data_IF_526717331834
#
_entry.id   IF_526717331834
#
_cell.length_a   1.000
_cell.length_b   1.000
_cell.length_c   1.000
_cell.angle_alpha   90.00
_cell.angle_beta   90.00
_cell.angle_gamma   90.00
#
_symmetry.space_group_name_H-M   'P 1'
#
loop_
_entity.id
_entity.type
_entity.pdbx_description
1 polymer ?
#
# COMPACT_ATOMS: atom_id res chain seq x y z
N UNK A 1 -9.05 -33.85 41.33
CA UNK A 1 -9.72 -33.47 40.21
C UNK A 1 -10.75 -34.47 39.66
N UNK A 2 -11.54 -33.87 39.45
CA UNK A 2 -12.84 -34.34 39.38
C UNK A 2 -13.50 -34.93 38.28
N UNK A 3 -14.05 -36.30 37.73
CA UNK A 3 -13.91 -36.52 36.24
C UNK A 3 -14.30 -36.09 35.25
N UNK A 4 -15.09 -35.18 35.68
CA UNK A 4 -15.26 -34.33 35.23
C UNK A 4 -14.30 -33.14 34.57
N UNK A 5 -13.50 -32.56 34.87
CA UNK A 5 -12.17 -31.75 34.82
C UNK A 5 -11.79 -32.30 33.65
N UNK A 6 -11.10 -33.46 34.05
CA UNK A 6 -10.39 -34.35 32.85
C UNK A 6 -11.19 -34.23 31.60
N UNK A 7 -12.48 -34.76 31.58
CA UNK A 7 -13.61 -34.94 30.16
C UNK A 7 -13.28 -33.40 29.58
N UNK A 8 -13.51 -32.29 30.39
CA UNK A 8 -13.77 -30.82 30.13
C UNK A 8 -12.82 -30.83 28.91
N UNK A 9 -11.15 -30.76 29.71
CA UNK A 9 -9.77 -30.81 29.03
C UNK A 9 -9.57 -31.39 28.09
N UNK A 10 -9.91 -32.52 28.18
CA UNK A 10 -9.86 -34.05 27.36
C UNK A 10 -10.21 -33.57 25.84
N UNK A 11 -11.42 -32.49 26.22
CA UNK A 11 -12.49 -32.08 24.68
C UNK A 11 -11.91 -30.92 24.37
N UNK A 12 -11.57 -29.97 25.57
CA UNK A 12 -10.58 -28.31 25.13
C UNK A 12 -9.17 -28.62 24.16
N UNK A 13 -8.62 -29.37 24.20
CA UNK A 13 -7.09 -29.49 23.36
C UNK A 13 -7.74 -29.78 22.36
N UNK A 14 -8.34 -30.54 21.83
CA UNK A 14 -8.46 -30.71 20.51
C UNK A 14 -9.47 -29.85 19.71
N UNK A 15 -10.46 -29.47 20.18
CA UNK A 15 -11.05 -28.04 19.71
C UNK A 15 -9.98 -26.56 19.48
N UNK A 16 -9.15 -26.57 20.19
CA UNK A 16 -8.12 -25.51 20.22
C UNK A 16 -6.98 -25.99 19.10
N UNK A 17 -6.82 -26.91 19.14
CA UNK A 17 -5.70 -27.83 18.12
C UNK A 17 -6.68 -27.33 16.18
N UNK A 18 -8.00 -27.89 16.57
CA UNK A 18 -8.66 -27.47 15.36
C UNK A 18 -8.65 -25.91 15.02
N UNK A 19 -9.22 -25.63 15.71
CA UNK A 19 -9.15 -23.85 15.88
C UNK A 19 -7.77 -23.60 15.05
N UNK A 20 -6.51 -23.64 16.09
CA UNK A 20 -5.47 -23.09 15.41
C UNK A 20 -5.06 -23.67 13.80
N UNK A 21 -5.37 -24.70 13.12
CA UNK A 21 -5.51 -25.62 12.37
C UNK A 21 -6.02 -24.61 11.21
N UNK A 22 -7.33 -24.32 11.30
CA UNK A 22 -8.17 -23.42 10.53
C UNK A 22 -7.54 -22.19 10.60
N UNK A 23 -7.31 -21.42 11.97
CA UNK A 23 -6.76 -20.35 11.61
C UNK A 23 -5.78 -20.18 10.72
N UNK A 24 -4.41 -21.25 10.82
CA UNK A 24 -3.51 -21.61 10.23
C UNK A 24 -3.29 -21.56 8.58
N UNK A 25 -4.61 -22.46 8.16
CA UNK A 25 -4.67 -22.74 6.78
C UNK A 25 -5.92 -21.41 6.15
N UNK A 26 -6.46 -20.75 6.92
CA UNK A 26 -7.50 -19.71 6.73
C UNK A 26 -6.50 -18.74 7.12
N UNK A 27 -5.21 -18.64 6.98
CA UNK A 27 -4.77 -16.98 7.90
C UNK A 27 -4.37 -16.32 6.76
N UNK A 28 -4.60 -16.88 5.10
CA UNK A 28 -4.20 -15.95 3.97
C UNK A 28 -6.26 -15.33 3.76
N UNK A 29 -7.05 -15.45 3.84
CA UNK A 29 -8.34 -15.29 4.02
C UNK A 29 -8.69 -14.27 5.05
N UNK A 30 -8.40 -14.93 6.44
CA UNK A 30 -8.16 -13.57 7.69
C UNK A 30 -7.34 -12.38 7.21
N UNK A 31 -6.22 -12.18 6.82
CA UNK A 31 -5.50 -10.90 5.98
C UNK A 31 -6.12 -10.45 5.42
N UNK A 32 -6.86 -11.31 3.98
CA UNK A 32 -7.95 -9.91 3.17
C UNK A 32 -8.94 -9.87 4.24
N UNK A 33 -9.45 -10.42 4.93
CA UNK A 33 -10.91 -9.75 5.62
C UNK A 33 -10.45 -8.94 6.50
N UNK A 34 -9.17 -8.90 7.31
CA UNK A 34 -8.83 -7.87 8.31
C UNK A 34 -8.57 -6.67 7.16
N UNK A 35 -7.90 -6.94 6.15
CA UNK A 35 -7.17 -5.98 5.05
C UNK A 35 -9.32 -4.82 4.59
N UNK A 36 -9.76 -5.78 4.23
CA UNK A 36 -11.09 -4.92 3.77
C UNK A 36 -11.65 -4.66 4.64
N UNK A 37 -11.73 -4.74 6.05
CA UNK A 37 -12.36 -4.52 7.35
C UNK A 37 -11.59 -3.02 7.83
N UNK A 38 -9.88 -3.14 7.50
CA UNK A 38 -9.38 -1.43 7.44
C UNK A 38 -9.74 -0.60 6.84
N UNK A 39 -9.77 -1.23 5.30
CA UNK A 39 -10.44 -0.23 4.32
C UNK A 39 -11.95 0.12 4.86
N UNK A 40 -12.66 -0.71 5.12
CA UNK A 40 -14.44 -0.34 5.52
C UNK A 40 -13.77 0.67 6.66
N UNK A 41 -13.27 0.31 7.64
CA UNK A 41 -13.63 1.64 8.36
C UNK A 41 -12.80 3.29 7.98
N UNK A 42 -11.95 3.12 7.13
CA UNK A 42 -11.08 4.06 6.29
C UNK A 42 -12.20 5.22 5.47
N UNK A 43 -12.86 3.97 4.89
CA UNK A 43 -14.27 4.36 3.86
C UNK A 43 -15.60 4.67 4.15
N UNK A 44 -16.33 4.07 5.39
CA UNK A 44 -17.17 4.15 6.19
C UNK A 44 -17.65 5.65 6.69
N UNK A 45 -16.35 6.44 6.73
CA UNK A 45 -16.89 8.30 7.47
C UNK A 45 -17.46 8.69 5.83
N UNK A 46 -16.74 8.11 4.78
CA UNK A 46 -17.46 9.26 3.65
C UNK A 46 -18.77 8.69 2.93
N UNK A 47 -19.07 7.22 3.14
CA UNK A 47 -20.53 6.60 2.98
C UNK A 47 -21.40 7.50 3.76
N UNK A 48 -21.03 7.27 5.39
CA UNK A 48 -21.93 8.01 6.15
C UNK A 48 -22.32 9.85 5.76
N UNK A 49 -21.14 10.21 5.69
CA UNK A 49 -21.49 11.57 4.96
C UNK A 49 -22.54 11.59 3.65
N UNK A 50 -22.18 10.78 2.81
CA UNK A 50 -23.38 10.64 1.77
C UNK A 50 -24.94 10.26 2.22
N UNK A 51 -24.80 9.60 3.51
CA UNK A 51 -25.82 9.04 3.65
C UNK A 51 -26.63 10.15 4.56
N UNK A 52 -25.94 10.64 5.49
CA UNK A 52 -26.49 12.42 6.41
C UNK A 52 -26.92 13.22 5.18
N UNK A 53 -26.69 13.00 3.88
CA UNK A 53 -27.34 13.85 2.52
C UNK A 53 -27.96 13.17 2.35
N UNK A 54 -28.88 12.07 2.77
CA UNK A 54 -30.10 11.78 2.16
C UNK A 54 -29.72 11.02 1.04
N UNK A 55 -28.34 10.07 0.45
CA UNK A 55 -27.86 8.97 -0.02
C UNK A 55 -28.17 7.92 0.20
N UNK A 56 -29.52 6.68 -0.12
CA UNK A 56 -29.57 5.62 0.38
C UNK A 56 -28.03 4.67 0.48
N UNK A 57 -27.43 4.17 1.21
CA UNK A 57 -26.29 3.32 1.40
C UNK A 57 -25.72 2.83 0.64
N UNK A 58 -26.70 1.66 -0.21
CA UNK A 58 -25.90 1.71 -1.03
C UNK A 58 -25.46 2.18 -2.36
N UNK A 59 -26.18 3.45 -2.50
CA UNK A 59 -25.49 4.07 -3.52
C UNK A 59 -24.42 5.32 -3.23
N UNK A 60 -24.32 5.51 -1.70
CA UNK A 60 -23.26 5.96 -1.26
C UNK A 60 -22.13 5.45 -1.10
N UNK A 61 -22.02 3.80 -0.79
CA UNK A 61 -21.20 3.04 -0.95
C UNK A 61 -20.56 3.05 -2.56
N UNK A 62 -21.38 2.65 -3.67
CA UNK A 62 -20.76 2.81 -4.85
C UNK A 62 -20.42 3.98 -5.40
N UNK A 63 -20.32 5.02 -4.97
CA UNK A 63 -20.05 6.55 -5.36
C UNK A 63 -18.56 6.38 -4.50
N UNK A 64 -18.49 6.18 -3.26
CA UNK A 64 -17.19 5.82 -2.60
C UNK A 64 -16.62 5.22 -3.11
N UNK A 65 -17.11 3.70 -3.64
CA UNK A 65 -15.90 2.68 -4.38
C UNK A 65 -15.32 3.06 -5.53
N UNK A 66 -15.88 3.89 -6.33
CA UNK A 66 -15.90 4.33 -8.00
C UNK A 66 -14.97 5.49 -7.74
N UNK A 67 -15.51 6.55 -6.87
CA UNK A 67 -14.48 7.33 -6.30
C UNK A 67 -12.71 7.02 -5.80
N UNK A 68 -12.80 5.57 -5.03
CA UNK A 68 -11.55 5.44 -4.63
C UNK A 68 -11.15 5.01 -5.89
N UNK A 69 -11.68 3.77 -6.51
CA UNK A 69 -10.90 3.12 -7.63
C UNK A 69 -10.09 3.88 -8.71
N UNK A 70 -10.95 5.46 -8.96
CA UNK A 70 -10.68 6.62 -10.00
C UNK A 70 -9.30 7.40 -9.28
N UNK A 71 -9.26 7.55 -8.22
CA UNK A 71 -7.82 8.33 -7.09
C UNK A 71 -7.10 7.46 -7.25
N UNK A 72 -7.21 6.02 -7.24
CA UNK A 72 -5.85 4.86 -6.81
C UNK A 72 -5.28 5.07 -8.10
N UNK A 73 -6.50 4.76 -8.93
CA UNK A 73 -6.07 4.39 -10.13
C UNK A 73 -5.60 5.77 -11.21
N UNK A 74 -5.33 7.06 -10.88
CA UNK A 74 -5.42 8.24 -11.64
C UNK A 74 -3.81 8.07 -10.47
N UNK A 75 -3.73 7.87 -9.74
CA UNK A 75 -2.80 8.09 -8.50
C UNK A 75 -1.24 7.49 -8.88
N UNK A 76 -1.98 5.83 -9.73
CA UNK A 76 -0.75 4.64 -9.78
C UNK A 76 -0.33 5.48 -11.13
N UNK A 77 -1.38 5.70 -12.48
CA UNK A 77 -0.73 6.52 -13.93
C UNK A 77 0.24 7.44 -14.01
N UNK A 78 -0.30 8.70 -12.74
CA UNK A 78 0.62 9.42 -12.28
C UNK A 78 2.21 9.28 -11.89
N UNK A 79 1.99 8.11 -10.76
CA UNK A 79 3.61 7.69 -10.12
C UNK A 79 4.27 7.07 -11.70
N UNK A 80 3.06 5.89 -12.70
CA UNK A 80 3.94 5.12 -13.83
C UNK A 80 4.90 6.38 -14.86
N UNK A 81 3.80 7.75 -14.94
CA UNK A 81 4.64 8.72 -16.03
C UNK A 81 5.89 9.06 -15.67
N UNK A 82 5.60 9.68 -14.72
CA UNK A 82 6.65 10.09 -13.48
C UNK A 82 8.05 9.84 -13.35
N UNK A 83 7.78 8.21 -13.66
CA UNK A 83 8.53 7.35 -13.34
C UNK A 83 9.17 7.19 -14.37
N UNK A 84 8.33 6.80 -15.51
CA UNK A 84 9.18 6.58 -16.92
C UNK A 84 9.34 8.15 -17.87
N UNK A 85 8.66 9.11 -17.88
CA UNK A 85 9.39 10.29 -18.05
C UNK A 85 10.54 10.52 -17.85
N UNK A 86 10.58 10.64 -16.11
CA UNK A 86 12.15 10.90 -15.60
C UNK A 86 13.41 9.98 -15.84
N UNK A 87 12.70 8.35 -15.87
CA UNK A 87 13.68 7.42 -16.54
C UNK A 87 14.78 7.45 -17.55
N UNK A 88 13.90 7.90 -19.11
CA UNK A 88 14.15 8.34 -20.03
C UNK A 88 15.17 9.49 -20.17
N UNK A 89 15.16 10.64 -19.50
CA UNK A 89 16.25 11.27 -19.22
C UNK A 89 17.24 11.18 -18.62
N UNK A 90 17.09 9.79 -17.25
CA UNK A 90 18.68 9.21 -16.52
C UNK A 90 19.11 8.42 -17.57
N UNK A 91 18.50 7.81 -18.83
CA UNK A 91 19.22 6.82 -19.68
C UNK A 91 20.02 7.58 -20.40
N UNK A 92 19.58 9.12 -20.87
CA UNK A 92 21.03 9.99 -21.37
C UNK A 92 21.96 10.37 -20.93
N UNK A 93 21.84 10.16 -19.31
CA UNK A 93 23.40 10.56 -18.54
C UNK A 93 23.79 9.57 -17.87
N UNK A 94 22.89 8.21 -17.85
CA UNK A 94 23.77 7.21 -17.34
C UNK A 94 24.95 6.11 -18.02
N UNK A 95 25.49 6.88 -19.29
CA UNK A 95 27.28 7.13 -18.92
C UNK A 95 28.12 7.99 -17.88
N UNK A 96 27.06 9.24 -17.55
CA UNK A 96 28.00 9.96 -16.92
C UNK A 96 27.72 9.43 -15.40
N UNK A 97 26.45 9.14 -15.02
CA UNK A 97 26.09 8.68 -14.08
C UNK A 97 27.10 7.02 -13.18
N UNK A 98 26.96 6.38 -14.47
CA UNK A 98 28.27 5.24 -14.34
C UNK A 98 29.80 5.72 -14.26
N UNK A 99 30.09 7.24 -15.06
CA UNK A 99 31.61 7.23 -14.58
C UNK A 99 31.59 7.45 -13.28
N UNK A 100 30.60 8.57 -13.28
CA UNK A 100 31.08 9.30 -11.25
C UNK A 100 31.05 7.78 -10.48
N UNK A 101 30.34 7.22 -10.85
CA UNK A 101 29.69 5.90 -9.68
C UNK A 101 30.92 5.13 -9.56
N UNK A 102 31.85 5.00 -10.80
CA UNK A 102 32.99 4.10 -11.04
C UNK A 102 34.43 5.44 -9.88
N UNK A 103 33.98 6.42 -10.39
CA UNK A 103 35.36 7.37 -9.81
C UNK A 103 35.15 7.09 -7.95
N UNK A 104 34.12 7.55 -7.43
CA UNK A 104 33.77 7.57 -6.48
C UNK A 104 34.07 5.88 -5.75
N UNK A 105 33.87 4.73 -5.98
CA UNK A 105 34.18 3.82 -5.83
C UNK A 105 35.51 2.83 -5.26
N UNK A 106 35.84 2.94 -4.17
CA UNK A 106 37.51 2.31 -3.54
C UNK A 106 37.79 1.04 -4.26
N UNK A 107 38.57 1.35 -4.56
CA UNK A 107 39.63 -0.08 -5.28
C UNK A 107 39.34 -1.30 -4.96
N UNK A 108 39.14 -1.26 -3.45
CA UNK A 108 39.13 -2.72 -2.74
C UNK A 108 37.54 -3.54 -3.21
N UNK A 109 36.60 -2.34 -3.48
CA UNK A 109 35.23 -2.86 -3.95
C UNK A 109 34.79 -3.10 -4.96
N UNK A 110 35.98 -2.26 -6.14
CA UNK A 110 36.18 -2.50 -7.94
C UNK A 110 36.20 -3.99 -7.66
N UNK A 111 37.69 -4.79 -7.08
CA UNK A 111 38.13 -6.17 -7.08
C UNK A 111 37.20 -6.99 -6.85
N UNK A 112 36.04 -6.88 -5.78
CA UNK A 112 35.49 -7.19 -5.23
C UNK A 112 33.92 -8.02 -5.82
N UNK A 113 33.61 -6.83 -6.59
CA UNK A 113 32.66 -6.87 -7.73
C UNK A 113 32.95 -7.39 -9.01
N UNK A 114 34.44 -7.51 -9.59
CA UNK A 114 34.59 -8.06 -11.01
C UNK A 114 34.72 -6.39 -11.82
N UNK A 115 34.89 -5.47 -11.43
CA UNK A 115 34.39 -4.08 -12.52
C UNK A 115 35.73 -3.21 -12.54
N UNK A 116 36.65 -3.91 -13.34
CA UNK A 116 38.08 -3.35 -13.57
C UNK A 116 37.63 -2.22 -14.24
N UNK A 117 36.96 -1.88 -14.83
CA UNK A 117 36.79 -0.83 -15.91
C UNK A 117 35.54 -0.38 -15.47
N UNK A 118 35.35 1.40 -16.24
CA UNK A 118 33.91 1.91 -16.40
C UNK A 118 33.10 1.14 -17.14
N UNK A 119 33.90 0.74 -18.71
CA UNK A 119 32.64 0.17 -19.87
C UNK A 119 31.96 -1.02 -19.23
N UNK A 120 32.64 -2.08 -18.22
CA UNK A 120 32.01 -3.47 -17.77
C UNK A 120 30.86 -2.75 -16.50
N UNK A 121 30.83 -1.73 -16.11
CA UNK A 121 29.91 -1.10 -15.32
C UNK A 121 28.92 -0.37 -16.23
N UNK A 122 29.36 0.19 -17.11
CA UNK A 122 27.98 0.79 -17.38
C UNK A 122 27.29 -0.43 -18.36
N UNK A 123 27.73 -1.23 -19.18
CA UNK A 123 26.96 -2.16 -19.65
C UNK A 123 26.37 -3.32 -18.57
N UNK A 124 26.55 -3.38 -17.64
CA UNK A 124 26.07 -3.92 -16.14
C UNK A 124 24.71 -3.50 -16.03
N UNK A 125 25.24 -1.99 -15.59
CA UNK A 125 24.05 -0.80 -15.07
C UNK A 125 22.72 -0.68 -16.35
N UNK A 126 22.96 -0.80 -17.91
CA UNK A 126 22.61 -0.71 -19.03
C UNK A 126 21.51 -1.75 -18.71
N UNK A 127 22.67 -2.83 -18.51
CA UNK A 127 21.19 -4.19 -18.97
C UNK A 127 20.62 -4.19 -17.33
N UNK A 128 20.62 -3.84 -16.20
CA UNK A 128 19.72 -3.67 -15.28
C UNK A 128 18.60 -2.46 -15.53
N UNK A 129 18.77 -1.36 -16.50
CA UNK A 129 17.90 -0.53 -16.73
C UNK A 129 17.48 -1.19 -17.53
N UNK A 130 17.67 -1.73 -18.89
CA UNK A 130 17.27 -2.24 -19.94
C UNK A 130 15.64 -3.42 -18.73
N UNK A 131 16.49 -4.19 -18.26
CA UNK A 131 15.36 -4.77 -17.10
C UNK A 131 14.76 -4.08 -16.45
N UNK A 132 15.24 -2.87 -15.66
CA UNK A 132 13.91 -2.61 -14.94
C UNK A 132 13.11 -1.70 -15.59
N UNK A 133 13.62 -1.24 -17.00
CA UNK A 133 12.42 -0.32 -18.12
C UNK A 133 11.38 -1.47 -19.25
N UNK A 134 11.92 -2.59 -18.85
CA UNK A 134 11.07 -4.09 -19.41
C UNK A 134 9.61 -4.10 -18.66
N UNK A 135 9.95 -4.27 -16.89
CA UNK A 135 9.40 -4.21 -15.69
C UNK A 135 8.41 -3.43 -15.45
N UNK A 136 9.11 -2.16 -15.76
CA UNK A 136 7.90 -1.22 -15.86
C UNK A 136 6.93 -0.92 -16.30
N UNK A 137 6.91 -1.57 -17.75
CA UNK A 137 5.40 -2.08 -18.61
C UNK A 137 5.12 -3.27 -18.33
N UNK A 138 5.48 -4.22 -17.58
CA UNK A 138 4.69 -5.49 -16.92
C UNK A 138 4.05 -4.88 -15.71
N UNK A 139 4.47 -4.07 -14.69
CA UNK A 139 3.58 -3.23 -14.45
C UNK A 139 2.49 -2.50 -14.55
N UNK A 140 2.42 -1.82 -15.65
CA UNK A 140 1.53 -1.13 -16.05
C UNK A 140 0.91 -1.24 -17.16
N UNK A 141 1.36 -2.88 -17.88
CA UNK A 141 0.25 -3.20 -18.48
C UNK A 141 -0.84 -4.00 -18.41
N UNK A 142 -0.99 -5.12 -16.99
CA UNK A 142 -2.01 -5.21 -16.46
C UNK A 142 -3.40 -3.98 -16.41
N UNK A 143 -2.92 -3.04 -15.91
CA UNK A 143 -3.64 -1.62 -15.59
C UNK A 143 -3.95 -1.02 -16.83
N UNK A 144 -2.94 -0.96 -17.86
CA UNK A 144 -3.55 -0.30 -19.42
C UNK A 144 -4.79 -1.51 -20.14
N UNK A 145 -4.19 -3.09 -20.15
CA UNK A 145 -5.39 -3.97 -20.41
C UNK A 145 -6.01 -4.39 -19.74
N UNK A 146 -6.32 -3.73 -18.56
CA UNK A 146 -7.38 -3.52 -17.34
C UNK A 146 -8.95 -3.06 -17.83
N UNK A 147 -8.01 -1.25 -18.44
CA UNK A 147 -8.90 -0.44 -18.30
C UNK A 147 -9.01 -0.38 -20.19
N UNK A 148 -8.43 -1.19 -21.29
CA UNK A 148 -8.73 -1.73 -22.37
C UNK A 148 -9.74 -2.48 -22.40
N UNK A 149 -9.52 -3.50 -21.70
CA UNK A 149 -10.63 -4.68 -21.19
C UNK A 149 -12.05 -4.13 -20.67
N UNK A 150 -11.82 -3.03 -19.82
CA UNK A 150 -13.06 -2.83 -19.33
C UNK A 150 -13.83 -1.89 -20.05
N UNK A 151 -12.94 -1.10 -21.24
CA UNK A 151 -13.91 -0.51 -22.15
C UNK A 151 -14.35 -1.16 -22.99
N UNK A 152 -14.05 -2.21 -23.62
CA UNK A 152 -14.39 -3.57 -24.79
C UNK A 152 -15.23 -5.04 -24.34
N UNK A 153 -14.42 -5.09 -22.62
CA UNK A 153 -15.32 -6.79 -22.64
C UNK A 153 -15.48 -6.44 -20.92
N UNK A 154 -16.88 -6.66 -21.22
CA UNK A 154 -17.08 -6.94 -19.47
C UNK A 154 -17.06 -8.10 -18.57
N UNK A 155 -16.58 -9.56 -19.65
CA UNK A 155 -16.61 -10.45 -19.34
C UNK A 155 -15.24 -10.74 -18.55
N UNK A 156 -13.94 -10.22 -19.80
CA UNK A 156 -12.75 -9.69 -19.70
C UNK A 156 -12.25 -9.03 -18.07
N UNK A 157 -13.19 -8.41 -17.72
CA UNK A 157 -13.08 -7.90 -16.49
C UNK A 157 -13.26 -8.56 -15.26
N UNK A 158 -14.22 -9.26 -15.27
CA UNK A 158 -15.05 -10.20 -14.36
C UNK A 158 -13.94 -11.44 -13.95
N UNK A 159 -13.45 -11.74 -15.15
CA UNK A 159 -12.29 -12.63 -15.27
C UNK A 159 -10.70 -12.25 -14.78
N UNK A 160 -10.45 -11.27 -14.83
CA UNK A 160 -9.48 -10.40 -13.91
C UNK A 160 -9.30 -9.99 -12.80
N UNK A 161 -11.16 -9.95 -12.67
CA UNK A 161 -11.32 -9.33 -11.21
C UNK A 161 -11.57 -10.83 -10.06
N UNK A 162 -11.94 -12.09 -10.54
CA UNK A 162 -12.08 -12.76 -10.11
C UNK A 162 -10.82 -13.63 -9.08
N UNK A 163 -9.36 -13.10 -9.35
CA UNK A 163 -8.89 -13.33 -8.50
C UNK A 163 -8.25 -12.65 -7.35
N UNK A 164 -8.55 -11.20 -7.75
CA UNK A 164 -8.67 -10.02 -6.65
C UNK A 164 -10.04 -9.54 -6.21
N UNK A 165 -10.48 -10.30 -6.42
CA UNK A 165 -12.27 -9.64 -6.45
C UNK A 165 -12.64 -9.74 -4.63
N UNK A 166 -11.86 -10.84 -4.00
CA UNK A 166 -12.19 -11.15 -2.52
C UNK A 166 -11.97 -10.11 -1.56
N UNK A 167 -11.11 -9.03 -1.67
CA UNK A 167 -10.98 -7.84 -1.15
C UNK A 167 -11.69 -6.89 -1.31
N UNK A 168 -12.66 -6.73 -2.18
CA UNK A 168 -13.41 -5.46 -2.47
C UNK A 168 -14.49 -5.95 -2.27
N UNK A 169 -14.95 -7.09 -2.81
CA UNK A 169 -16.01 -7.86 -2.37
C UNK A 169 -16.51 -7.66 -0.87
N UNK A 170 -15.25 -7.86 -0.02
CA UNK A 170 -15.13 -8.32 1.66
C UNK A 170 -15.58 -6.74 1.96
N UNK A 171 -15.26 -5.91 1.26
CA UNK A 171 -15.01 -4.76 1.68
C UNK A 171 -16.71 -3.79 1.45
N UNK A 172 -17.40 -4.12 0.32
CA UNK A 172 -18.47 -3.76 0.07
C UNK A 172 -19.13 -4.38 0.88
N UNK A 173 -19.16 -5.57 1.33
CA UNK A 173 -20.18 -6.16 2.12
C UNK A 173 -19.91 -6.09 3.71
N UNK A 174 -18.60 -5.33 4.07
CA UNK A 174 -18.57 -4.83 5.63
C UNK A 174 -19.12 -3.48 5.35
N UNK A 175 -19.05 -2.66 4.05
CA UNK A 175 -19.65 -1.42 4.41
C UNK A 175 -20.83 -1.29 4.39
N UNK A 176 -21.50 -2.16 4.13
CA UNK A 176 -22.83 -2.73 3.66
C UNK A 176 -24.02 -2.95 4.96
N UNK A 177 -23.13 -4.37 5.25
CA UNK A 177 -23.72 -4.46 6.90
C UNK A 177 -22.97 -4.15 7.98
N UNK A 178 -22.12 -3.15 8.10
CA UNK A 178 -21.31 -2.48 8.85
C UNK A 178 -22.61 -2.05 10.41
N UNK A 179 -23.65 -1.24 10.13
CA UNK A 179 -24.79 -1.30 10.90
C UNK A 179 -25.39 -2.26 11.68
N UNK A 180 -25.68 -3.23 10.63
CA UNK A 180 -26.54 -4.81 11.10
C UNK A 180 -25.61 -5.20 12.00
N UNK A 181 -23.74 -5.45 11.85
CA UNK A 181 -22.67 -5.64 12.49
C UNK A 181 -22.84 -5.29 13.40
N UNK A 182 -22.93 -3.75 14.24
CA UNK A 182 -23.10 -3.36 15.23
C UNK A 182 -23.60 -3.41 16.04
N UNK A 183 -25.03 -3.48 15.12
CA UNK A 183 -26.48 -3.92 16.02
C UNK A 183 -26.91 -4.81 16.60
N UNK A 184 -26.17 -5.61 15.78
CA UNK A 184 -26.29 -7.82 15.80
C UNK A 184 -24.93 -7.62 17.41
N UNK A 185 -24.32 -6.98 17.60
CA UNK A 185 -23.31 -7.35 18.64
C UNK A 185 -23.73 -6.81 19.75
N UNK A 186 -24.37 -5.07 19.31
CA UNK A 186 -24.73 -4.88 20.82
C UNK A 186 -25.99 -5.65 21.33
N UNK A 187 -26.72 -6.58 20.84
CA UNK A 187 -27.48 -7.65 21.25
C UNK A 187 -27.19 -8.04 21.71
N UNK A 188 -25.70 -8.84 22.32
CA UNK A 188 -25.31 -9.76 23.22
C UNK A 188 -24.85 -8.76 24.53
N UNK A 189 -25.30 -7.20 24.64
CA UNK A 189 -24.79 -6.82 25.50
C UNK A 189 -26.02 -6.49 26.47
N UNK A 190 -26.08 -7.12 27.63
CA UNK A 190 -27.24 -7.30 28.85
C UNK A 190 -27.64 -5.37 28.97
N UNK A 191 -28.68 -5.23 29.19
CA UNK A 191 -29.18 -4.21 28.85
C UNK A 191 -28.75 -2.87 29.92
N UNK A 192 -28.82 -3.66 31.42
CA UNK A 192 -27.68 -3.09 32.40
C UNK A 192 -26.48 -2.36 31.72
N UNK A 193 -25.71 -2.57 30.85
CA UNK A 193 -24.28 -2.28 30.22
C UNK A 193 -24.48 -1.16 29.10
N UNK A 194 -25.73 -1.56 28.57
CA UNK A 194 -25.28 -0.84 26.96
C UNK A 194 -24.90 0.56 27.12
N UNK A 195 -25.18 1.40 28.01
CA UNK A 195 -24.75 3.05 27.84
C UNK A 195 -23.46 2.74 28.25
N UNK A 196 -22.85 2.24 29.14
CA UNK A 196 -21.36 1.74 29.38
C UNK A 196 -20.94 1.26 28.30
N UNK A 197 -21.64 0.58 27.57
CA UNK A 197 -20.77 -0.16 26.35
C UNK A 197 -20.77 1.24 25.19
N UNK A 198 -21.96 1.86 24.68
CA UNK A 198 -21.78 2.88 24.03
C UNK A 198 -21.00 3.79 24.02
N UNK A 199 -20.84 4.22 25.32
CA UNK A 199 -20.14 5.09 25.74
C UNK A 199 -18.47 4.98 25.02
N UNK A 200 -17.65 3.59 25.80
CA UNK A 200 -16.78 2.98 25.19
C UNK A 200 -16.50 2.69 23.71
N UNK A 201 -17.32 2.39 23.20
CA UNK A 201 -17.24 2.47 21.68
C UNK A 201 -16.86 3.42 21.07
N UNK A 202 -17.67 4.60 21.37
CA UNK A 202 -17.59 5.77 20.53
C UNK A 202 -16.25 6.69 21.37
N UNK A 203 -15.75 6.38 22.63
CA UNK A 203 -14.28 6.68 22.61
C UNK A 203 -13.12 5.43 21.72
N UNK A 204 -13.52 4.63 21.72
CA UNK A 204 -12.54 3.85 20.44
C UNK A 204 -12.52 4.16 19.33
N UNK A 205 -13.59 4.34 18.89
CA UNK A 205 -13.94 5.43 17.26
C UNK A 205 -13.52 6.82 17.61
N UNK A 206 -13.28 7.63 17.91
CA UNK A 206 -13.04 8.72 18.29
C UNK A 206 -11.31 8.89 18.00
N UNK A 207 -11.01 7.81 18.94
CA UNK A 207 -9.31 7.57 18.61
C UNK A 207 -8.83 6.63 17.34
N UNK A 208 -9.87 5.89 17.18
CA UNK A 208 -9.27 5.31 15.93
C UNK A 208 -9.02 6.15 14.38
N UNK A 209 -10.66 7.00 14.24
CA UNK A 209 -10.50 8.01 13.38
C UNK A 209 -9.19 8.88 13.26
N UNK A 210 -9.68 9.10 14.74
CA UNK A 210 -8.39 10.44 14.77
C UNK A 210 -7.17 9.87 14.44
N UNK A 211 -6.99 8.50 14.64
CA UNK A 211 -5.47 7.80 13.96
C UNK A 211 -5.41 7.62 12.64
N UNK A 212 -6.72 7.29 11.84
CA UNK A 212 -6.40 7.69 10.60
C UNK A 212 -6.20 8.14 9.75
N UNK A 213 -6.88 9.30 10.27
CA UNK A 213 -6.68 11.07 9.82
C UNK A 213 -6.26 11.24 10.19
N UNK A 214 -5.07 11.46 11.44
CA UNK A 214 -3.64 11.42 11.51
C UNK A 214 -2.23 10.86 10.51
N UNK A 215 -2.81 9.79 10.18
CA UNK A 215 -1.91 9.02 9.69
C UNK A 215 -1.97 9.49 7.87
N UNK A 216 -3.04 9.53 7.42
CA UNK A 216 -3.45 10.24 6.32
C UNK A 216 -2.62 11.68 5.93
N UNK A 217 -2.81 12.36 6.98
CA UNK A 217 -2.34 13.83 7.18
C UNK A 217 -0.74 13.34 6.92
N UNK A 218 0.05 13.11 7.87
CA UNK A 218 1.43 12.43 7.47
C UNK A 218 1.73 12.45 6.30
N UNK A 219 0.92 11.04 5.96
CA UNK A 219 1.25 10.78 4.65
C UNK A 219 1.70 11.29 3.52
N UNK A 220 0.80 12.51 3.69
CA UNK A 220 0.25 13.48 2.63
C UNK A 220 1.61 14.92 2.45
N UNK A 221 1.61 14.98 4.40
CA UNK A 221 3.08 16.29 4.55
C UNK A 221 4.02 15.52 3.80
N UNK A 222 4.41 14.07 4.62
CA UNK A 222 5.72 13.62 4.36
C UNK A 222 5.77 13.34 2.64
N UNK A 223 4.65 13.03 1.65
CA UNK A 223 4.74 13.43 0.28
C UNK A 223 5.00 14.35 -0.19
N UNK A 224 4.68 15.77 0.25
CA UNK A 224 4.88 17.09 0.47
C UNK A 224 6.53 16.97 0.22
N UNK A 225 6.87 16.87 1.37
CA UNK A 225 7.74 17.29 2.01
C UNK A 225 9.19 16.73 1.16
N UNK A 226 8.74 15.81 0.96
CA UNK A 226 10.19 14.58 0.42
C UNK A 226 10.37 14.89 -1.30
N UNK A 227 8.60 15.28 -1.83
CA UNK A 227 8.88 15.29 -2.93
C UNK A 227 9.69 17.15 -3.31
N UNK A 228 9.44 18.38 -2.64
CA UNK A 228 9.73 19.08 -2.33
C UNK A 228 10.98 19.58 -2.09
N UNK A 229 11.63 18.39 -0.80
CA UNK A 229 13.30 18.58 -0.76
C UNK A 229 14.02 18.09 -1.34
N UNK A 230 13.80 16.79 -2.20
CA UNK A 230 14.43 16.11 -2.84
C UNK A 230 14.22 17.20 -4.29
N UNK A 231 13.38 18.11 -4.63
CA UNK A 231 13.21 18.81 -6.03
C UNK A 231 14.03 19.70 -5.90
N UNK A 232 13.88 20.48 -4.60
CA UNK A 232 14.79 21.80 -4.68
C UNK A 232 16.80 21.47 -4.27
N UNK A 233 16.83 19.85 -3.93
CA UNK A 233 18.37 19.58 -4.22
C UNK A 233 18.22 19.48 -5.75
N UNK A 234 17.78 19.30 -6.64
CA UNK A 234 17.55 19.26 -7.94
C UNK A 234 17.70 17.47 -8.16
N UNK A 235 17.10 16.19 -6.90
CA UNK A 235 17.12 14.91 -7.48
C UNK A 235 16.48 14.43 -8.60
N UNK A 236 16.94 13.88 -9.78
CA UNK A 236 15.87 13.08 -10.68
C UNK A 236 14.79 12.25 -10.03
N UNK A 237 13.75 12.44 -10.31
CA UNK A 237 12.62 11.47 -9.65
C UNK A 237 11.87 11.59 -8.50
N UNK A 238 12.53 13.14 -8.01
CA UNK A 238 11.57 14.03 -7.09
C UNK A 238 11.15 13.24 -6.23
N UNK A 239 9.72 13.85 -7.33
CA UNK A 239 8.30 13.95 -6.69
C UNK A 239 8.04 12.11 -6.87
N UNK A 240 8.31 11.58 -7.88
CA UNK A 240 8.09 9.68 -7.57
C UNK A 240 8.42 9.61 -6.34
N UNK A 241 9.58 9.65 -5.81
CA UNK A 241 10.25 9.29 -4.57
C UNK A 241 9.63 9.41 -3.33
N UNK A 242 9.10 10.79 -3.62
CA UNK A 242 8.91 11.74 -2.32
C UNK A 242 7.09 11.26 -2.23
N UNK A 243 6.73 11.16 -3.31
CA UNK A 243 5.20 10.82 -3.19
C UNK A 243 4.88 9.29 -2.83
N UNK A 244 5.96 8.81 -3.26
CA UNK A 244 6.04 6.94 -2.96
C UNK A 244 6.04 6.49 -1.91
N UNK A 245 7.38 7.49 -0.71
CA UNK A 245 7.64 7.36 0.49
C UNK A 245 6.47 7.78 1.22
N UNK A 246 6.09 8.70 0.67
CA UNK A 246 4.82 9.23 1.26
C UNK A 246 3.48 8.09 2.11
N UNK A 247 3.45 7.71 0.19
CA UNK A 247 2.12 6.70 0.95
C UNK A 247 2.66 5.60 1.34
N UNK A 248 3.38 5.15 1.03
CA UNK A 248 4.28 3.70 1.84
C UNK A 248 4.61 3.96 3.70
N UNK A 249 4.32 4.94 3.51
CA UNK A 249 4.24 5.63 4.78
C UNK A 249 2.96 5.17 5.41
N UNK A 250 1.85 4.95 5.21
CA UNK A 250 1.03 3.86 5.96
C UNK A 250 1.15 3.15 6.60
N UNK A 251 1.90 2.76 6.51
CA UNK A 251 2.77 1.38 7.22
C UNK A 251 3.75 2.49 7.93
N UNK A 252 4.14 2.54 9.24
CA UNK A 252 5.22 3.57 9.91
C UNK A 252 6.49 3.17 9.38
N UNK A 253 7.26 3.58 9.43
CA UNK A 253 8.96 3.45 9.21
C UNK A 253 9.30 2.85 7.81
N UNK A 254 8.09 2.09 6.86
CA UNK A 254 8.23 1.63 5.61
C UNK A 254 8.68 2.72 4.58
N UNK A 255 7.76 3.51 4.48
CA UNK A 255 8.28 4.46 3.87
C UNK A 255 9.20 5.77 3.67
N UNK A 256 9.67 5.65 4.93
CA UNK A 256 10.83 6.62 5.51
C UNK A 256 12.20 5.51 4.58
N UNK A 257 12.11 4.53 4.86
CA UNK A 257 13.16 3.36 5.01
C UNK A 257 13.02 3.05 2.88
N UNK A 258 11.79 3.35 2.42
CA UNK A 258 11.71 3.28 0.68
C UNK A 258 12.17 4.41 0.59
N UNK A 259 11.77 5.58 1.01
CA UNK A 259 12.52 6.96 0.23
C UNK A 259 13.72 7.25 0.71
N UNK A 260 14.03 7.22 1.84
CA UNK A 260 15.95 7.12 2.22
C UNK A 260 16.25 6.21 0.80
N UNK A 261 16.49 4.86 1.29
CA UNK A 261 17.00 4.15 -0.09
C UNK A 261 17.31 4.26 -1.03
N UNK A 262 16.01 4.93 -1.76
CA UNK A 262 15.66 5.73 -3.02
C UNK A 262 16.57 6.79 -3.50
N UNK A 263 16.48 7.45 -2.67
CA UNK A 263 16.99 9.15 -2.55
C UNK A 263 18.29 9.13 -2.29
N UNK A 264 19.06 8.16 -1.28
CA UNK A 264 20.66 8.07 -1.73
C UNK A 264 21.02 7.62 -2.39
N UNK A 265 20.42 6.24 -2.97
CA UNK A 265 21.12 5.71 -4.92
C UNK A 265 20.94 7.00 -5.81
N UNK A 266 19.64 7.61 -5.31
CA UNK A 266 19.52 8.95 -6.56
C UNK A 266 20.76 10.16 -6.43
N UNK A 267 20.81 9.97 -5.74
CA UNK A 267 21.75 11.14 -5.12
C UNK A 267 23.63 10.63 -5.04
N UNK A 268 23.61 9.57 -5.04
CA UNK A 268 24.97 9.15 -5.45
C UNK A 268 25.31 8.80 -6.80
N UNK A 269 24.20 8.66 -7.65
CA UNK A 269 24.25 8.63 -9.36
C UNK A 269 24.64 9.87 -9.58
N UNK A 270 23.54 11.12 -8.99
CA UNK A 270 23.69 12.45 -9.53
C UNK A 270 24.96 13.54 -9.15
N UNK A 271 25.19 13.25 -8.22
CA UNK A 271 25.96 14.33 -7.22
C UNK A 271 27.51 13.83 -6.65
N UNK A 272 28.01 13.12 -6.97
CA UNK A 272 29.42 12.73 -6.72
C UNK A 272 29.83 12.77 -5.38
N UNK A 273 29.30 13.12 -4.83
CA UNK A 273 29.48 13.22 -2.85
C UNK A 273 28.48 12.29 -1.99
N UNK A 274 29.14 11.96 -0.92
CA UNK A 274 28.13 11.25 0.64
C UNK A 274 27.65 12.99 1.12
N UNK A 275 28.56 13.64 0.80
CA UNK A 275 28.34 14.71 1.95
C UNK A 275 27.54 16.50 0.79
N UNK A 276 26.51 16.04 0.15
CA UNK A 276 26.19 16.78 -0.47
C UNK A 276 25.13 17.65 1.01
N UNK A 277 25.11 18.72 1.14
CA UNK A 277 24.46 19.28 1.79
C UNK A 277 22.73 19.51 1.60
#
# INVERSE_FOLDING_TARGET
MTKSAKILIGAALPLVILAAAVLYYSSAVFLQLFIAFALAYILNPAVEYLERKGIKRLYGIMVVFCLAIVVCGAFAIFLVVSITGEFSSMQLNLPAYVQHLYEITPASIKGYLGVETSDKLALRLNELFLQARSAAPDLIKPLLAFLQKALTSTVAVLLALLGYLIIPVYLFYLLFDLPQLKAFLESYIPERFRPVYAAKLAEVDAVLSGFVRGQLSVCAILALLYSLGLYLIGIDLAIAIGTLAGVTFIIPYVGTIVGIFLSVVMALLKFNDILHP
#
